data_IF_679936149375
#
_entry.id   IF_679936149375
#
_cell.length_a   1.000
_cell.length_b   1.000
_cell.length_c   1.000
_cell.angle_alpha   90.00
_cell.angle_beta   90.00
_cell.angle_gamma   90.00
#
_symmetry.space_group_name_H-M   'P 1'
#
loop_
_entity.id
_entity.type
_entity.pdbx_description
1 polymer ?
#
# COMPACT_ATOMS: atom_id res chain seq x y z
N UNK A 1 54.36 14.00 -7.32
CA UNK A 1 53.78 13.41 -8.63
C UNK A 1 52.45 13.47 -9.08
N UNK A 2 51.70 13.52 -7.99
CA UNK A 2 50.07 13.58 -7.69
C UNK A 2 49.35 14.31 -8.43
N UNK A 3 50.05 15.61 -9.06
CA UNK A 3 49.49 16.65 -9.41
C UNK A 3 49.14 16.70 -10.71
N UNK A 4 50.11 16.16 -11.45
CA UNK A 4 50.47 16.31 -12.69
C UNK A 4 49.27 15.29 -13.41
N UNK A 5 49.46 14.01 -13.35
CA UNK A 5 48.64 12.94 -13.25
C UNK A 5 46.86 13.35 -13.36
N UNK A 6 46.39 14.09 -12.32
CA UNK A 6 44.98 14.62 -12.27
C UNK A 6 44.78 15.65 -13.19
N UNK A 7 45.30 16.16 -13.80
CA UNK A 7 45.27 17.57 -14.97
C UNK A 7 45.59 16.85 -16.27
N UNK A 8 46.18 15.51 -16.55
CA UNK A 8 46.55 14.61 -17.31
C UNK A 8 45.37 13.79 -17.61
N UNK A 9 44.61 12.96 -16.78
CA UNK A 9 43.33 12.45 -16.18
C UNK A 9 41.98 13.08 -16.37
N UNK A 10 42.09 14.69 -16.02
CA UNK A 10 40.85 15.12 -16.84
C UNK A 10 40.80 15.92 -17.69
N UNK A 11 41.52 15.73 -18.37
CA UNK A 11 42.29 16.50 -20.05
C UNK A 11 41.28 15.07 -20.69
N UNK A 12 42.11 13.77 -20.86
CA UNK A 12 41.87 12.75 -21.38
C UNK A 12 40.15 12.09 -21.16
N UNK A 13 39.76 12.41 -19.66
CA UNK A 13 38.32 12.35 -19.42
C UNK A 13 37.26 13.00 -20.16
N UNK A 14 37.49 14.44 -20.30
CA UNK A 14 36.90 15.30 -20.77
C UNK A 14 36.81 15.03 -22.31
N UNK A 15 37.95 14.62 -23.16
CA UNK A 15 38.03 14.15 -24.44
C UNK A 15 37.43 12.44 -24.55
N UNK A 16 37.47 11.93 -23.98
CA UNK A 16 36.34 10.46 -24.10
C UNK A 16 35.15 10.75 -24.15
N UNK A 17 35.12 11.48 -23.03
CA UNK A 17 33.23 11.97 -22.48
C UNK A 17 32.71 12.47 -23.32
N UNK A 18 33.28 13.72 -24.30
CA UNK A 18 32.71 14.29 -25.33
C UNK A 18 32.54 13.58 -26.40
N UNK A 19 33.44 12.93 -26.72
CA UNK A 19 33.78 11.72 -27.99
C UNK A 19 32.07 10.87 -27.88
N UNK A 20 32.18 10.13 -26.82
CA UNK A 20 31.23 9.18 -26.51
C UNK A 20 29.47 10.14 -26.10
N UNK A 21 29.72 11.40 -25.62
CA UNK A 21 28.52 12.01 -26.07
C UNK A 21 28.21 12.21 -27.19
N UNK A 22 28.98 12.96 -28.07
CA UNK A 22 28.55 13.60 -29.41
C UNK A 22 28.34 12.21 -30.11
N UNK A 23 28.55 11.10 -29.88
CA UNK A 23 28.27 9.48 -30.43
C UNK A 23 27.01 9.16 -30.59
N UNK A 24 26.73 9.70 -29.06
CA UNK A 24 25.35 9.04 -28.33
C UNK A 24 24.13 10.29 -28.61
N UNK A 25 24.86 11.36 -29.29
CA UNK A 25 23.65 12.57 -30.05
C UNK A 25 23.94 12.14 -31.23
N UNK A 26 24.66 11.62 -31.76
CA UNK A 26 24.62 10.77 -33.41
C UNK A 26 24.17 9.64 -33.71
N UNK A 27 23.61 8.78 -32.73
CA UNK A 27 23.45 7.78 -33.14
C UNK A 27 21.62 7.97 -32.34
N UNK A 28 21.14 9.11 -31.32
CA UNK A 28 20.04 8.99 -31.38
C UNK A 28 19.02 10.46 -32.11
N UNK A 29 19.39 10.81 -32.69
CA UNK A 29 19.26 12.23 -33.51
C UNK A 29 17.81 11.58 -34.34
N UNK A 30 18.18 10.67 -35.13
CA UNK A 30 16.86 9.79 -36.08
C UNK A 30 15.61 9.37 -35.41
N UNK A 31 15.48 9.51 -33.89
CA UNK A 31 14.24 9.12 -32.76
C UNK A 31 13.50 9.97 -32.74
N UNK A 32 12.27 10.23 -32.98
CA UNK A 32 11.13 10.82 -32.75
C UNK A 32 10.29 10.37 -32.26
N UNK A 33 9.31 11.36 -31.31
CA UNK A 33 8.07 10.84 -30.80
C UNK A 33 6.58 10.78 -32.05
N UNK A 34 6.02 10.44 -32.24
CA UNK A 34 5.02 10.37 -33.44
C UNK A 34 3.89 11.00 -32.88
N UNK A 35 2.54 11.14 -33.56
CA UNK A 35 1.52 11.51 -33.13
C UNK A 35 0.45 10.67 -32.29
N UNK A 36 0.71 9.81 -32.36
CA UNK A 36 -0.15 8.45 -31.60
C UNK A 36 0.71 8.00 -30.46
N UNK A 37 1.26 8.63 -30.44
CA UNK A 37 2.37 8.29 -29.13
C UNK A 37 3.60 7.01 -29.11
N UNK A 38 3.52 6.59 -29.98
CA UNK A 38 4.45 5.86 -30.80
C UNK A 38 6.31 6.48 -30.62
N UNK A 39 7.32 5.68 -30.04
CA UNK A 39 8.69 6.73 -30.95
C UNK A 39 9.09 5.98 -32.14
N UNK A 40 9.56 6.10 -32.89
CA UNK A 40 10.00 6.05 -34.03
C UNK A 40 11.36 6.06 -34.71
N UNK A 41 12.05 5.41 -35.82
CA UNK A 41 12.87 5.76 -36.54
C UNK A 41 12.47 6.62 -37.52
N UNK A 42 13.37 7.43 -38.10
CA UNK A 42 13.65 8.24 -39.19
C UNK A 42 13.06 7.36 -40.48
N UNK A 43 13.48 6.52 -40.30
CA UNK A 43 12.92 4.91 -41.31
C UNK A 43 11.49 4.63 -41.51
N UNK A 44 10.56 5.27 -40.47
CA UNK A 44 9.22 4.67 -39.69
C UNK A 44 9.36 3.34 -38.58
N UNK A 45 10.36 2.81 -38.74
CA UNK A 45 10.67 1.59 -37.94
C UNK A 45 10.05 1.48 -36.65
N UNK A 46 9.43 1.21 -35.52
CA UNK A 46 8.80 1.12 -34.18
C UNK A 46 9.90 0.67 -33.20
N UNK A 47 10.01 1.77 -32.75
CA UNK A 47 11.34 1.50 -31.17
C UNK A 47 10.91 1.41 -30.35
N UNK A 48 9.54 2.28 -29.88
CA UNK A 48 8.57 1.98 -28.81
C UNK A 48 7.26 2.40 -29.16
N UNK A 49 6.36 1.50 -28.63
CA UNK A 49 4.79 1.61 -28.57
C UNK A 49 4.20 3.08 -27.64
N UNK A 50 4.70 3.58 -26.52
CA UNK A 50 4.53 4.60 -25.93
C UNK A 50 5.81 5.18 -25.34
N UNK A 51 6.01 6.49 -25.83
CA UNK A 51 7.31 7.22 -25.56
C UNK A 51 7.40 7.03 -23.51
N UNK A 52 8.24 6.74 -23.39
CA UNK A 52 9.09 6.63 -21.78
C UNK A 52 8.20 5.20 -21.48
N UNK A 53 7.66 4.52 -22.38
CA UNK A 53 7.37 3.20 -21.57
C UNK A 53 8.33 2.57 -19.98
N UNK A 54 8.32 3.22 -19.14
CA UNK A 54 8.36 2.03 -17.93
C UNK A 54 7.08 1.06 -17.75
N UNK A 55 7.56 -0.35 -18.74
CA UNK A 55 6.22 -1.01 -18.98
C UNK A 55 6.06 -1.64 -17.58
N UNK A 56 5.14 -1.16 -17.18
CA UNK A 56 4.19 -1.82 -15.69
C UNK A 56 5.38 -1.37 -14.33
N UNK A 57 6.23 -0.74 -14.77
CA UNK A 57 7.49 -0.65 -13.75
C UNK A 57 6.67 -0.05 -13.19
N UNK A 58 7.62 -0.36 -11.36
CA UNK A 58 7.62 1.24 -10.32
C UNK A 58 8.38 1.70 -10.65
N UNK A 59 8.26 3.15 -10.10
CA UNK A 59 8.85 4.20 -10.67
C UNK A 59 10.73 4.57 -10.18
N UNK A 60 11.09 4.92 -11.69
CA UNK A 60 12.67 4.63 -10.50
C UNK A 60 13.41 5.45 -9.84
N UNK A 61 13.49 4.64 -8.94
CA UNK A 61 14.83 4.82 -7.68
C UNK A 61 13.66 4.65 -6.62
N UNK A 62 13.14 3.77 -6.76
CA UNK A 62 12.06 3.15 -5.57
C UNK A 62 12.68 2.11 -5.15
N UNK A 63 13.18 1.44 -5.82
CA UNK A 63 14.07 -0.42 -5.37
C UNK A 63 15.49 0.26 -5.72
N UNK A 64 16.26 -0.86 -4.59
CA UNK A 64 17.82 -0.64 -4.63
C UNK A 64 18.41 -1.57 -6.05
N UNK A 65 19.32 -0.94 -6.59
CA UNK A 65 20.08 -1.39 -7.79
C UNK A 65 20.36 -2.70 -6.99
N UNK A 66 19.75 -3.70 -7.57
CA UNK A 66 20.18 -5.31 -7.07
C UNK A 66 18.92 -6.33 -6.76
N UNK A 67 17.69 -5.42 -6.10
CA UNK A 67 16.87 -6.31 -5.84
C UNK A 67 15.92 -6.30 -7.73
N UNK A 68 16.39 -6.22 -8.64
CA UNK A 68 15.96 -6.46 -10.22
C UNK A 68 15.97 -7.44 -10.56
N UNK A 69 16.26 -8.93 -9.74
CA UNK A 69 15.47 -10.27 -10.25
C UNK A 69 14.03 -10.54 -10.34
N UNK A 70 13.82 -10.17 -11.66
CA UNK A 70 12.58 -10.24 -12.50
C UNK A 70 12.13 -12.28 -12.29
N UNK A 71 12.21 -12.34 -11.20
CA UNK A 71 11.87 -13.90 -11.05
C UNK A 71 10.22 -13.96 -11.39
N UNK A 72 10.15 -15.07 -12.51
CA UNK A 72 9.24 -15.39 -12.67
C UNK A 72 7.79 -15.50 -11.79
N UNK A 73 8.36 -16.09 -10.70
CA UNK A 73 7.67 -16.56 -9.19
C UNK A 73 7.05 -14.94 -8.86
N UNK A 74 8.10 -14.03 -8.68
CA UNK A 74 7.50 -12.40 -7.96
C UNK A 74 6.42 -11.95 -8.94
N UNK A 75 6.71 -12.30 -10.19
CA UNK A 75 5.54 -11.60 -11.22
C UNK A 75 3.99 -12.12 -11.17
N UNK A 76 4.39 -13.63 -10.78
CA UNK A 76 3.11 -14.00 -10.80
C UNK A 76 2.40 -14.03 -9.22
N UNK A 77 3.41 -13.32 -8.39
CA UNK A 77 2.87 -13.31 -6.42
C UNK A 77 2.05 -11.75 -7.40
N UNK A 78 2.78 -10.70 -7.97
CA UNK A 78 2.27 -9.26 -8.38
C UNK A 78 1.28 -9.38 -9.05
N UNK A 79 1.21 -9.91 -10.03
CA UNK A 79 -0.16 -10.45 -10.70
C UNK A 79 -1.21 -10.83 -9.96
N UNK A 80 -1.06 -11.70 -9.09
CA UNK A 80 -2.36 -12.05 -7.73
C UNK A 80 -2.57 -10.78 -7.50
N UNK A 81 -2.09 -10.19 -6.52
CA UNK A 81 -2.00 -9.18 -5.78
C UNK A 81 -3.09 -7.92 -6.54
N UNK A 82 -2.86 -7.69 -7.96
CA UNK A 82 -3.51 -6.92 -8.41
C UNK A 82 -4.85 -7.32 -9.17
N UNK A 83 -4.98 -8.54 -9.16
CA UNK A 83 -6.27 -8.95 -10.02
C UNK A 83 -7.04 -9.25 -8.53
N UNK A 84 -6.79 -9.75 -7.69
CA UNK A 84 -7.56 -9.48 -6.05
C UNK A 84 -7.94 -8.27 -5.96
N UNK A 85 -7.11 -6.69 -6.06
CA UNK A 85 -6.96 -5.29 -5.79
C UNK A 85 -8.31 -5.17 -6.89
N UNK A 86 -8.45 -5.84 -7.82
CA UNK A 86 -9.41 -5.24 -9.15
C UNK A 86 -11.00 -5.72 -8.67
N UNK A 87 -10.77 -7.19 -7.99
CA UNK A 87 -11.64 -7.93 -7.74
C UNK A 87 -12.42 -7.18 -6.68
N UNK A 88 -11.41 -6.96 -5.64
CA UNK A 88 -11.74 -6.03 -4.24
C UNK A 88 -12.73 -4.60 -4.78
N UNK A 89 -12.34 -4.20 -5.60
CA UNK A 89 -12.79 -2.34 -5.54
C UNK A 89 -13.96 -2.56 -6.86
N UNK A 90 -14.02 -3.92 -7.26
CA UNK A 90 -15.86 -4.47 -7.88
C UNK A 90 -16.39 -5.05 -7.32
N UNK A 91 -16.03 -5.44 -5.72
CA UNK A 91 -16.89 -5.97 -4.82
C UNK A 91 -17.21 -4.34 -4.11
N UNK A 92 -16.43 -3.68 -3.87
CA UNK A 92 -17.40 -2.53 -2.98
C UNK A 92 -17.93 -1.28 -3.81
N UNK A 93 -18.35 -1.72 -5.45
CA UNK A 93 -18.79 -0.83 -6.04
C UNK A 93 -20.57 -1.30 -6.25
N UNK A 94 -19.98 -2.85 -6.74
CA UNK A 94 -21.35 -3.76 -7.08
C UNK A 94 -21.77 -4.25 -5.26
N UNK A 95 -21.34 -4.38 -4.91
CA UNK A 95 -21.73 -5.29 -3.64
C UNK A 95 -22.63 -4.59 -2.27
N UNK A 96 -20.99 -3.56 -1.74
CA UNK A 96 -20.88 -3.30 -0.96
C UNK A 96 -21.56 -1.41 -0.73
N UNK A 97 -21.45 -0.58 -1.88
CA UNK A 97 -21.67 0.45 -2.14
C UNK A 97 -22.27 0.72 -3.55
N UNK A 98 -23.36 0.10 -3.74
CA UNK A 98 -23.96 0.25 -5.16
C UNK A 98 -24.11 1.62 -5.40
N UNK A 99 -24.61 2.40 -4.39
CA UNK A 99 -25.79 3.99 -4.61
C UNK A 99 -24.86 5.01 -3.51
N UNK A 100 -23.37 4.64 -3.43
CA UNK A 100 -23.31 5.85 -2.33
C UNK A 100 -22.17 6.81 -3.16
N UNK A 101 -22.66 8.04 -3.02
CA UNK A 101 -21.51 9.02 -3.65
C UNK A 101 -19.95 8.64 -3.53
N UNK A 102 -19.12 9.17 -4.55
CA UNK A 102 -17.54 8.76 -4.09
C UNK A 102 -16.86 9.46 -3.19
N UNK A 103 -17.60 11.00 -2.77
CA UNK A 103 -16.94 12.10 -2.41
C UNK A 103 -17.42 11.82 -0.56
N UNK A 104 -18.25 10.96 -0.55
CA UNK A 104 -19.25 10.26 0.91
C UNK A 104 -17.94 9.20 1.73
N UNK A 105 -17.34 10.22 2.87
CA UNK A 105 -16.40 9.72 3.89
C UNK A 105 -17.67 8.42 4.47
N UNK A 106 -16.91 7.39 4.61
CA UNK A 106 -16.95 6.09 5.16
C UNK A 106 -16.17 5.99 6.64
N UNK A 107 -17.05 5.55 7.71
CA UNK A 107 -16.33 5.31 8.58
C UNK A 107 -15.38 4.28 8.81
N UNK A 108 -14.09 3.85 8.83
CA UNK A 108 -13.57 2.68 9.54
C UNK A 108 -12.51 2.55 10.49
N UNK A 109 -13.30 1.21 12.09
CA UNK A 109 -12.44 1.52 12.68
C UNK A 109 -10.93 1.70 13.08
N UNK A 110 -10.10 1.98 11.92
CA UNK A 110 -8.43 1.94 11.88
C UNK A 110 -8.43 3.32 11.09
N UNK A 111 -7.86 3.91 11.46
CA UNK A 111 -7.08 5.36 10.41
C UNK A 111 -5.55 4.56 9.84
N UNK A 112 -5.29 3.83 8.86
CA UNK A 112 -4.24 3.52 8.68
C UNK A 112 -3.01 4.50 8.06
N UNK A 113 -3.54 5.51 7.33
CA UNK A 113 -2.68 6.87 7.46
C UNK A 113 -2.01 7.37 8.65
N UNK A 114 -2.74 7.37 9.44
CA UNK A 114 -2.06 7.60 11.12
C UNK A 114 -1.13 6.97 11.13
N UNK A 115 -1.46 5.81 10.99
CA UNK A 115 -0.47 4.74 11.38
C UNK A 115 0.90 4.66 10.95
N UNK A 116 0.57 4.42 9.27
CA UNK A 116 1.90 5.06 8.96
C UNK A 116 2.50 6.19 8.74
N UNK A 117 2.12 7.79 9.61
CA UNK A 117 2.71 8.43 9.77
C UNK A 117 3.57 8.58 10.50
N UNK A 118 2.97 7.71 12.17
CA UNK A 118 4.21 7.30 13.09
C UNK A 118 5.07 6.82 13.10
N UNK A 119 4.78 5.63 12.32
CA UNK A 119 5.62 4.59 11.57
C UNK A 119 7.29 5.46 11.59
N UNK A 120 6.97 6.09 9.78
CA UNK A 120 7.83 7.34 9.54
C UNK A 120 8.56 8.02 10.76
N UNK A 121 7.67 8.60 11.31
CA UNK A 121 8.15 9.23 12.72
C UNK A 121 9.24 8.42 13.61
N UNK A 122 8.87 6.80 14.00
CA UNK A 122 9.41 7.04 14.94
C UNK A 122 10.87 5.96 14.28
N UNK A 123 10.56 5.65 12.91
CA UNK A 123 11.78 4.56 12.35
C UNK A 123 12.65 5.72 11.25
N UNK A 124 12.19 7.44 11.74
CA UNK A 124 13.03 8.29 11.06
C UNK A 124 13.03 7.93 9.66
N UNK A 125 12.13 7.80 9.16
CA UNK A 125 11.94 6.96 7.51
C UNK A 125 12.64 7.99 6.47
N UNK A 126 13.54 8.03 5.59
CA UNK A 126 14.28 8.86 4.68
C UNK A 126 13.17 8.51 3.39
N UNK A 127 12.49 9.48 2.99
CA UNK A 127 11.64 9.08 1.89
C UNK A 127 12.22 9.25 0.18
N UNK A 128 13.78 10.09 0.54
CA UNK A 128 14.77 10.60 -0.14
C UNK A 128 15.76 8.92 -0.67
N UNK A 129 15.53 8.04 0.22
CA UNK A 129 16.84 6.33 -0.41
C UNK A 129 15.44 5.60 -0.62
N UNK A 130 16.28 4.99 -1.84
CA UNK A 130 15.41 3.76 -2.32
C UNK A 130 14.71 2.88 -1.19
N UNK A 131 13.79 2.29 -1.27
CA UNK A 131 13.22 1.41 -0.12
C UNK A 131 14.04 0.10 0.21
N UNK A 132 14.76 -1.30 0.94
CA UNK A 132 15.02 -2.34 1.16
C UNK A 132 14.07 -3.16 1.22
N UNK A 133 13.09 -3.37 0.93
CA UNK A 133 12.05 -3.75 0.97
C UNK A 133 11.65 -4.67 -0.27
N UNK A 134 11.93 -5.90 0.07
CA UNK A 134 11.40 -7.28 -1.16
C UNK A 134 9.65 -7.00 -1.48
N UNK A 135 9.13 -6.67 -3.12
CA UNK A 135 7.73 -6.53 -2.74
C UNK A 135 7.21 -7.91 -2.22
N UNK A 136 7.79 -9.32 -2.47
CA UNK A 136 7.40 -10.73 -2.08
C UNK A 136 6.89 -10.71 -0.43
N UNK A 137 7.57 -9.77 0.24
CA UNK A 137 7.79 -10.03 1.71
C UNK A 137 6.39 -9.09 1.88
N UNK A 138 6.35 -8.20 1.18
CA UNK A 138 4.93 -7.07 1.60
C UNK A 138 3.95 -8.26 1.15
N UNK A 139 3.64 -8.70 0.46
CA UNK A 139 2.19 -9.58 -0.06
C UNK A 139 2.08 -10.23 1.35
N UNK A 140 3.84 -11.31 1.40
CA UNK A 140 3.10 -12.28 2.88
C UNK A 140 2.92 -11.88 3.56
N UNK A 141 3.72 -10.45 4.16
CA UNK A 141 3.32 -9.75 5.10
C UNK A 141 1.88 -9.63 5.76
N UNK A 142 0.90 -8.80 4.35
CA UNK A 142 -0.26 -8.30 4.46
C UNK A 142 -1.24 -9.45 4.87
N UNK A 143 -1.23 -10.22 3.73
CA UNK A 143 -1.63 -11.74 4.14
C UNK A 143 -1.45 -12.50 5.18
N UNK A 144 -0.50 -12.43 5.74
CA UNK A 144 -0.44 -13.04 7.39
C UNK A 144 -0.95 -12.13 8.20
N UNK A 145 -0.68 -10.66 8.45
CA UNK A 145 -2.14 -10.32 8.82
C UNK A 145 -3.57 -10.20 9.32
N UNK A 146 -3.87 -10.19 7.44
CA UNK A 146 -5.36 -10.87 7.19
C UNK A 146 -5.31 -11.90 8.19
N UNK A 147 -4.84 -12.80 7.90
CA UNK A 147 -5.39 -14.30 9.02
C UNK A 147 -5.21 -13.91 10.01
N UNK A 148 -4.40 -13.09 10.70
CA UNK A 148 -4.39 -12.85 12.36
C UNK A 148 -5.49 -12.29 13.19
N UNK A 149 -6.47 -11.64 11.67
CA UNK A 149 -7.72 -10.87 12.42
C UNK A 149 -8.17 -11.98 12.63
N UNK A 150 -9.15 -12.05 13.74
CA UNK A 150 -10.05 -12.97 13.90
C UNK A 150 -10.95 -12.47 15.04
N UNK A 151 -12.50 -12.16 14.84
CA UNK A 151 -13.66 -11.56 15.58
C UNK A 151 -14.61 -12.59 16.26
N UNK A 152 -14.82 -13.19 15.58
CA UNK A 152 -15.87 -14.39 15.18
C UNK A 152 -14.91 -15.23 16.27
N UNK A 153 -15.16 -15.93 17.25
CA UNK A 153 -14.90 -17.14 18.00
C UNK A 153 -14.91 -18.46 17.72
N UNK A 154 -14.58 -19.15 16.74
CA UNK A 154 -14.84 -20.54 16.34
C UNK A 154 -14.84 -21.00 15.24
N UNK A 155 -14.69 -22.48 15.17
CA UNK A 155 -14.34 -23.08 13.86
C UNK A 155 -15.18 -23.60 12.85
N UNK A 156 -16.87 -23.66 13.44
CA UNK A 156 -17.61 -23.71 12.27
C UNK A 156 -17.81 -23.55 10.87
N UNK A 157 -18.76 -24.02 10.09
CA UNK A 157 -18.22 -22.98 8.87
C UNK A 157 -18.82 -22.28 8.49
N UNK A 158 -20.07 -22.00 9.98
CA UNK A 158 -20.80 -20.75 9.55
C UNK A 158 -20.18 -19.55 10.27
N UNK A 159 -19.07 -19.82 11.43
CA UNK A 159 -18.17 -19.22 12.12
C UNK A 159 -17.38 -18.11 11.35
N UNK A 160 -16.90 -19.48 10.03
CA UNK A 160 -15.83 -18.99 9.09
C UNK A 160 -16.77 -17.86 8.31
N UNK A 161 -17.45 -18.61 7.76
CA UNK A 161 -18.19 -17.16 7.05
C UNK A 161 -18.87 -15.70 7.70
N UNK A 162 -19.05 -15.94 8.86
CA UNK A 162 -19.65 -15.26 9.45
C UNK A 162 -17.96 -14.06 9.75
N UNK A 163 -17.03 -14.99 10.14
CA UNK A 163 -16.15 -13.90 10.42
C UNK A 163 -15.38 -13.22 8.71
N UNK A 164 -15.29 -13.72 7.68
CA UNK A 164 -14.98 -13.44 6.17
C UNK A 164 -15.74 -12.16 5.86
N UNK A 165 -17.15 -12.48 6.57
CA UNK A 165 -17.92 -11.16 6.45
C UNK A 165 -17.81 -10.03 7.15
N UNK A 166 -17.83 -10.26 8.29
CA UNK A 166 -17.55 -8.90 9.26
C UNK A 166 -16.22 -8.18 8.85
N UNK A 167 -14.99 -9.15 8.61
CA UNK A 167 -13.82 -8.83 8.30
C UNK A 167 -13.61 -8.27 6.95
N UNK A 168 -14.60 -8.32 5.90
CA UNK A 168 -14.54 -7.94 4.68
C UNK A 168 -14.06 -6.52 4.00
N UNK A 169 -14.69 -5.81 4.64
CA UNK A 169 -14.57 -4.11 4.54
C UNK A 169 -12.75 -3.77 4.95
N UNK A 170 -12.77 -4.17 6.19
CA UNK A 170 -11.33 -4.03 6.52
C UNK A 170 -10.47 -4.83 6.45
N UNK A 171 -10.31 -5.91 5.71
CA UNK A 171 -9.37 -6.21 4.91
C UNK A 171 -9.20 -5.77 3.49
N UNK A 172 -10.24 -5.92 2.93
CA UNK A 172 -10.21 -4.47 1.64
C UNK A 172 -9.30 -2.89 1.55
N UNK A 173 -9.09 -2.71 2.68
CA UNK A 173 -8.65 -1.47 3.17
C UNK A 173 -7.64 -1.44 3.79
N UNK A 174 -7.27 -2.16 4.37
CA UNK A 174 -5.55 -2.99 4.59
C UNK A 174 -4.93 -2.87 3.34
N UNK A 175 -5.56 -4.04 2.43
CA UNK A 175 -4.97 -4.45 1.31
C UNK A 175 -4.94 -3.43 -0.05
N UNK A 176 -6.00 -2.46 0.20
CA UNK A 176 -5.72 -1.21 -0.80
C UNK A 176 -4.58 -0.36 -0.21
N UNK A 177 -4.03 -0.05 1.51
CA UNK A 177 -3.69 1.25 1.81
C UNK A 177 -2.07 0.69 1.59
N UNK A 178 -1.62 -0.99 1.92
CA UNK A 178 -0.52 -1.56 1.65
C UNK A 178 0.15 -2.22 0.70
N UNK A 179 -1.03 -2.21 -0.81
CA UNK A 179 -0.18 -2.87 -1.80
C UNK A 179 0.79 -2.35 -1.79
N UNK A 180 1.87 -3.75 -2.49
CA UNK A 180 2.83 -3.69 -2.84
C UNK A 180 3.85 -2.11 -3.49
N UNK A 181 3.16 -1.88 -4.52
CA UNK A 181 3.47 -0.71 -5.03
C UNK A 181 3.47 0.69 -4.10
N UNK A 182 2.54 0.86 -3.44
CA UNK A 182 1.73 2.28 -2.56
C UNK A 182 2.37 2.04 -1.55
N UNK A 183 3.78 0.89 -1.26
CA UNK A 183 4.43 0.92 0.12
C UNK A 183 5.90 1.24 -0.60
N UNK A 184 6.46 0.63 -1.47
CA UNK A 184 6.96 1.12 -2.16
C UNK A 184 7.53 2.78 -2.58
N UNK A 185 7.02 3.17 -3.61
CA UNK A 185 6.31 4.24 -3.84
C UNK A 185 6.06 5.68 -3.11
N UNK A 186 5.29 4.94 -2.23
CA UNK A 186 4.63 6.68 -1.39
C UNK A 186 5.25 6.79 0.43
N UNK A 187 5.52 5.15 0.23
CA UNK A 187 5.71 5.04 2.23
C UNK A 187 7.16 4.80 2.17
N UNK A 188 7.62 4.48 1.42
CA UNK A 188 9.61 3.95 1.70
C UNK A 188 9.67 3.28 2.93
N UNK A 189 9.13 1.88 3.08
CA UNK A 189 8.89 1.63 4.31
C UNK A 189 10.15 0.70 4.40
N UNK A 190 11.18 0.18 5.48
CA UNK A 190 12.42 -0.23 5.78
C UNK A 190 11.70 -1.62 6.65
N UNK A 191 12.63 -2.40 6.24
CA UNK A 191 12.17 -3.34 6.94
C UNK A 191 12.57 -4.29 8.14
N UNK A 192 13.20 -2.94 8.80
CA UNK A 192 13.40 -2.76 10.33
C UNK A 192 12.35 -2.08 11.19
N UNK A 193 11.36 -1.27 10.52
CA UNK A 193 9.67 -1.50 10.53
C UNK A 193 8.79 -2.07 10.80
N UNK A 194 9.73 -3.32 12.14
CA UNK A 194 8.68 -4.64 12.30
C UNK A 194 7.52 -4.12 12.65
N UNK A 195 6.23 -4.60 12.00
CA UNK A 195 4.82 -4.03 12.87
C UNK A 195 4.93 -4.36 14.24
N UNK A 196 5.68 -5.37 14.94
CA UNK A 196 5.44 -5.65 16.39
C UNK A 196 6.26 -4.47 17.41
N UNK A 197 6.48 -4.13 16.88
CA UNK A 197 6.45 -2.56 17.27
C UNK A 197 6.01 -1.42 17.30
N UNK A 198 4.79 -1.28 16.57
CA UNK A 198 4.05 -0.86 15.83
C UNK A 198 2.93 -1.23 16.87
N UNK A 199 2.55 -2.23 17.18
CA UNK A 199 1.38 -2.55 18.64
C UNK A 199 1.63 -1.23 19.61
N UNK A 200 0.56 -0.68 19.29
CA UNK A 200 -0.09 0.09 20.06
C UNK A 200 0.38 -0.45 21.87
N UNK A 201 1.04 0.07 22.63
CA UNK A 201 1.23 -0.45 24.28
C UNK A 201 -0.52 -0.83 25.04
N UNK A 202 -0.64 -1.77 25.24
CA UNK A 202 -1.88 -1.95 26.08
C UNK A 202 -2.10 -1.05 26.82
N UNK A 203 -3.42 -0.06 26.22
CA UNK A 203 -3.43 0.97 27.22
C UNK A 203 -3.49 2.55 26.54
N UNK A 204 -2.58 2.80 25.18
CA UNK A 204 -3.32 3.63 24.07
C UNK A 204 -4.34 3.58 23.41
N UNK A 205 -4.86 4.92 23.87
CA UNK A 205 -6.47 4.88 23.54
C UNK A 205 -6.60 4.93 22.47
N UNK A 206 -7.09 3.34 22.11
CA UNK A 206 -8.20 3.47 20.85
C UNK A 206 -9.50 3.85 21.44
N UNK A 207 -10.32 4.19 21.71
CA UNK A 207 -11.98 4.42 22.23
C UNK A 207 -12.85 3.46 21.63
N UNK A 208 -12.15 2.10 21.93
CA UNK A 208 -13.38 0.83 21.78
C UNK A 208 -13.15 -0.65 22.59
N UNK A 209 -13.08 -0.35 23.75
CA UNK A 209 -12.26 -1.43 24.42
C UNK A 209 -12.80 -1.32 26.16
N UNK A 210 -13.20 0.05 26.48
CA UNK A 210 -13.32 -0.01 27.99
C UNK A 210 -14.73 0.20 28.28
N UNK A 211 -16.08 -0.60 27.15
CA UNK A 211 -17.45 -0.40 27.33
C UNK A 211 -17.90 -2.25 27.77
N UNK A 212 -16.70 -2.70 27.94
CA UNK A 212 -17.12 -4.44 28.27
C UNK A 212 -16.88 -4.49 29.94
N UNK A 213 -15.81 -4.01 30.72
CA UNK A 213 -15.89 -4.31 31.77
C UNK A 213 -16.17 -3.51 33.10
N UNK A 214 -16.63 -2.53 33.04
CA UNK A 214 -17.31 -2.00 34.18
C UNK A 214 -18.69 -0.83 33.69
N UNK A 215 -19.56 -1.15 34.01
CA UNK A 215 -21.44 -1.00 33.61
C UNK A 215 -21.73 0.06 34.64
N UNK A 216 -20.94 0.84 35.36
CA UNK A 216 -21.41 1.87 36.59
C UNK A 216 -20.92 3.47 35.82
N UNK A 217 -19.78 3.61 35.68
CA UNK A 217 -19.22 5.26 35.18
C UNK A 217 -19.87 5.30 34.18
N UNK A 218 -20.85 6.20 34.30
CA UNK A 218 -21.09 7.68 33.70
C UNK A 218 -22.13 7.45 32.28
N UNK A 219 -23.38 7.04 32.46
CA UNK A 219 -24.39 7.45 32.05
C UNK A 219 -24.89 8.96 32.58
N UNK A 220 -25.11 9.98 32.07
CA UNK A 220 -25.50 11.09 33.04
C UNK A 220 -26.53 11.25 31.80
N UNK A 221 -28.07 11.37 32.34
CA UNK A 221 -29.17 11.19 31.52
C UNK A 221 -29.48 12.35 31.14
N UNK A 222 -29.61 12.24 29.57
CA UNK A 222 -29.85 13.33 28.39
C UNK A 222 -29.66 13.06 27.05
N UNK A 223 -28.70 12.23 26.42
CA UNK A 223 -28.62 12.64 25.11
C UNK A 223 -28.41 10.90 24.27
N UNK A 224 -29.50 10.65 24.27
CA UNK A 224 -30.19 9.12 22.86
C UNK A 224 -31.16 10.36 21.88
N UNK A 225 -30.44 10.06 20.60
CA UNK A 225 -31.79 10.28 19.20
C UNK A 225 -32.59 9.21 19.33
N UNK A 226 -33.54 9.87 19.13
CA UNK A 226 -35.06 8.81 19.16
C UNK A 226 -35.22 7.82 18.07
N UNK A 227 -34.56 8.09 17.49
CA UNK A 227 -33.98 6.39 16.29
C UNK A 227 -33.12 5.86 16.78
N UNK A 228 -32.34 5.71 17.76
CA UNK A 228 -31.76 4.69 18.53
C UNK A 228 -32.24 4.05 19.69
N UNK A 229 -33.34 4.77 20.39
CA UNK A 229 -34.37 3.64 21.35
C UNK A 229 -35.25 2.65 21.29
N UNK A 230 -35.49 2.04 20.41
CA UNK A 230 -35.88 1.00 19.96
C UNK A 230 -34.62 -0.34 19.70
N UNK A 231 -33.65 0.46 19.22
CA UNK A 231 -32.28 -1.19 19.36
C UNK A 231 -31.81 -1.14 20.84
N UNK A 232 -31.89 -0.18 21.46
CA UNK A 232 -31.18 -0.20 23.13
C UNK A 232 -32.46 -1.49 24.06
N UNK A 233 -33.44 -0.76 23.88
CA UNK A 233 -34.42 -1.42 24.66
C UNK A 233 -35.03 -3.22 24.39
N UNK A 234 -34.29 -3.22 23.10
CA UNK A 234 -34.59 -4.97 22.34
C UNK A 234 -32.94 -5.40 23.04
N UNK A 235 -32.24 -4.60 23.28
CA UNK A 235 -30.72 -5.34 23.67
C UNK A 235 -31.47 -5.54 25.71
N UNK A 236 -31.49 -4.73 26.17
CA UNK A 236 -32.12 -4.95 27.29
C UNK A 236 -33.05 -6.03 27.93
N UNK A 237 -34.06 -6.68 26.92
CA UNK A 237 -34.97 -7.41 27.03
C UNK A 237 -34.30 -8.91 26.98
N UNK A 238 -33.42 -8.78 25.98
CA UNK A 238 -32.62 -10.34 25.58
C UNK A 238 -31.75 -10.62 27.02
N UNK A 239 -31.22 -10.17 27.74
CA UNK A 239 -30.22 -9.97 28.67
C UNK A 239 -31.18 -10.55 29.68
N UNK A 240 -32.20 -10.52 30.37
CA UNK A 240 -33.30 -10.48 30.69
C UNK A 240 -33.90 -12.26 30.85
N UNK A 241 -34.01 -12.71 29.83
CA UNK A 241 -34.51 -13.86 29.08
C UNK A 241 -33.76 -15.06 29.32
N UNK A 242 -32.15 -14.94 29.50
CA UNK A 242 -30.91 -15.80 29.54
C UNK A 242 -30.49 -16.03 31.53
N UNK A 243 -31.68 -15.95 32.22
CA UNK A 243 -31.10 -16.44 33.62
C UNK A 243 -32.29 -17.57 34.05
#
# INVERSE_FOLDING_TARGET
MAGRERLIDTAVKTAETGYIQRRLVKALEDVMVCYDGTVRNSLGDLIQFVYGEDVGGLLPGVLQVGLHDSSLELQVKLDKEFVQLVDDQRLLREFIFPRTDPSKSHYLPVNLHRIVQNAIQIFHIDQRKPGDLEPAYIIDAVRELTKRLIIVRGDDRLSREAQDNVTLTFRIHLRETFASRRVLEKFHLNREAKFNQSVVNPGEMVEVSDVIDNPRAKIQDGDIPPDQQPFYEAFQTNRLARC
#
